data_IF_918599397695
#
_entry.id   IF_918599397695
#
_cell.length_a   1.000
_cell.length_b   1.000
_cell.length_c   1.000
_cell.angle_alpha   90.00
_cell.angle_beta   90.00
_cell.angle_gamma   90.00
#
_symmetry.space_group_name_H-M   'P 1'
#
loop_
_entity.id
_entity.type
_entity.pdbx_description
1 polymer ?
#
# COMPACT_ATOMS: atom_id res chain seq x y z
N UNK A 1 -5.10 22.68 -5.50
CA UNK A 1 -5.18 22.12 -4.24
C UNK A 1 -5.23 19.99 -4.68
N UNK A 2 -3.99 20.12 -4.40
CA UNK A 2 -3.90 18.40 -3.71
C UNK A 2 -3.96 17.38 -4.75
N UNK A 3 -2.99 16.55 -6.02
CA UNK A 3 -3.74 15.91 -6.38
C UNK A 3 -3.81 14.55 -5.45
N UNK A 4 -3.54 14.09 -4.35
CA UNK A 4 -3.99 13.41 -3.15
C UNK A 4 -5.49 13.57 -3.02
N UNK A 5 -5.96 14.75 -2.42
CA UNK A 5 -7.28 15.05 -2.11
C UNK A 5 -8.14 14.52 -3.27
N UNK A 6 -7.32 15.17 -4.62
CA UNK A 6 -8.92 14.35 -5.44
C UNK A 6 -8.61 12.85 -6.04
N UNK A 7 -7.37 12.36 -5.41
CA UNK A 7 -7.31 10.81 -5.79
C UNK A 7 -8.36 9.99 -4.84
N UNK A 8 -8.20 10.65 -3.28
CA UNK A 8 -9.15 9.87 -2.09
C UNK A 8 -10.37 9.90 -2.37
N UNK A 9 -10.75 11.31 -2.98
CA UNK A 9 -12.48 11.40 -3.50
C UNK A 9 -13.16 10.45 -4.42
N UNK A 10 -11.95 10.28 -5.45
CA UNK A 10 -11.79 9.03 -6.59
C UNK A 10 -11.98 7.49 -6.15
N UNK A 11 -10.95 6.98 -4.84
CA UNK A 11 -11.18 5.57 -4.73
C UNK A 11 -12.45 5.44 -3.80
N UNK A 12 -12.29 6.14 -2.95
CA UNK A 12 -13.84 6.03 -1.80
C UNK A 12 -15.09 5.80 -3.14
N UNK A 13 -15.47 6.68 -4.15
CA UNK A 13 -16.14 6.55 -4.77
C UNK A 13 -16.53 5.05 -5.85
N UNK A 14 -15.11 4.90 -6.15
CA UNK A 14 -15.21 3.75 -6.93
C UNK A 14 -15.73 2.42 -6.49
N UNK A 15 -16.14 1.67 -7.25
CA UNK A 15 -17.04 0.45 -6.62
C UNK A 15 -15.37 -0.85 -6.34
N UNK A 16 -16.35 -1.86 -5.61
CA UNK A 16 -15.91 -2.50 -4.98
C UNK A 16 -14.76 -3.27 -6.21
N UNK A 17 -13.82 -3.98 -6.63
CA UNK A 17 -12.97 -4.30 -7.07
C UNK A 17 -12.64 -6.22 -6.79
N UNK A 18 -13.31 -7.10 -7.71
CA UNK A 18 -13.03 -8.52 -7.32
C UNK A 18 -11.51 -8.75 -7.23
N UNK A 19 -10.50 -7.99 -7.66
CA UNK A 19 -8.90 -8.10 -7.71
C UNK A 19 -8.60 -8.49 -6.25
N UNK A 20 -7.68 -9.49 -6.05
CA UNK A 20 -6.52 -9.40 -4.79
C UNK A 20 -5.61 -9.01 -5.05
N UNK A 21 -5.29 -7.69 -4.72
CA UNK A 21 -3.70 -6.83 -4.84
C UNK A 21 -2.68 -7.28 -3.60
N UNK A 22 -1.73 -7.43 -3.72
CA UNK A 22 -1.13 -7.15 -2.90
C UNK A 22 -0.68 -5.73 -2.47
N UNK A 23 -0.87 -5.25 -1.53
CA UNK A 23 -0.46 -4.29 -0.87
C UNK A 23 0.95 -4.04 0.32
N UNK A 24 2.00 -3.31 -0.40
CA UNK A 24 3.29 -2.74 0.59
C UNK A 24 3.19 -1.27 0.73
N UNK A 25 3.16 -1.47 2.18
CA UNK A 25 2.95 -0.37 3.22
C UNK A 25 3.80 -0.18 4.44
N UNK A 26 5.13 1.29 4.50
CA UNK A 26 5.83 1.61 5.29
C UNK A 26 4.96 2.15 6.50
N UNK A 27 5.37 1.52 7.73
CA UNK A 27 4.65 1.95 9.38
C UNK A 27 5.54 3.62 9.41
N UNK A 28 6.50 4.13 8.56
CA UNK A 28 7.33 4.95 8.70
C UNK A 28 6.57 6.05 7.69
N UNK A 29 5.51 5.98 7.02
CA UNK A 29 4.83 6.82 5.95
C UNK A 29 4.19 7.90 6.46
N UNK A 30 4.89 8.85 6.53
CA UNK A 30 4.17 10.64 6.67
C UNK A 30 4.03 11.16 5.77
N UNK A 31 4.12 10.81 5.14
CA UNK A 31 3.61 11.70 3.77
C UNK A 31 2.03 11.41 3.44
N UNK A 32 1.21 10.46 3.66
CA UNK A 32 -0.12 10.15 3.47
C UNK A 32 -0.47 9.74 5.34
N UNK A 33 -2.23 9.82 5.11
CA UNK A 33 -2.70 8.46 5.98
C UNK A 33 -2.66 7.03 5.86
N UNK A 34 -1.71 6.53 6.05
CA UNK A 34 -1.87 5.68 5.50
C UNK A 34 -2.76 4.44 6.02
N UNK A 35 -2.87 4.72 7.49
CA UNK A 35 -4.14 3.31 8.56
C UNK A 35 -5.33 4.20 7.17
N UNK A 36 -6.14 5.23 7.39
CA UNK A 36 -7.23 5.64 6.47
C UNK A 36 -7.23 5.15 5.03
N UNK A 37 -6.04 4.96 4.35
CA UNK A 37 -5.97 4.13 3.25
C UNK A 37 -6.01 2.88 3.10
N UNK A 38 -5.46 2.19 4.15
CA UNK A 38 -5.40 0.78 4.13
C UNK A 38 -6.56 -0.11 4.59
N UNK A 39 -7.89 0.89 5.15
CA UNK A 39 -9.03 0.70 5.51
C UNK A 39 -9.88 0.92 4.15
N UNK A 40 -9.58 2.22 3.77
CA UNK A 40 -10.38 2.10 2.04
C UNK A 40 -9.77 0.68 1.37
N UNK A 41 -8.81 0.86 1.02
CA UNK A 41 -8.23 -0.17 0.23
C UNK A 41 -8.99 -1.75 0.89
N UNK A 42 -8.75 -2.12 1.49
CA UNK A 42 -9.47 -3.18 2.30
C UNK A 42 -10.75 -3.40 2.30
N UNK A 43 -11.63 -2.83 1.78
CA UNK A 43 -13.44 -2.39 1.57
C UNK A 43 -12.99 -2.46 0.06
N UNK A 44 -12.48 -2.06 -0.64
CA UNK A 44 -12.63 -2.21 -1.80
C UNK A 44 -12.67 -3.24 -2.54
N UNK A 45 -10.72 -3.99 -1.95
CA UNK A 45 -10.53 -5.20 -3.16
C UNK A 45 -11.21 -6.30 -1.98
N UNK A 46 -11.37 -7.24 -2.96
CA UNK A 46 -11.34 -8.74 -2.33
C UNK A 46 -9.97 -9.57 -1.36
N UNK A 47 -10.21 -9.57 -0.22
CA UNK A 47 -9.23 -9.66 0.21
C UNK A 47 -7.53 -9.55 -0.04
N UNK A 48 -7.62 -8.17 0.22
CA UNK A 48 -5.99 -8.07 -0.62
C UNK A 48 -4.98 -8.12 0.64
N UNK A 49 -4.14 -8.07 0.16
CA UNK A 49 -2.79 -8.60 0.91
C UNK A 49 -2.26 -7.73 1.30
N UNK A 50 -1.67 -7.69 2.56
CA UNK A 50 -0.89 -6.23 3.36
C UNK A 50 0.49 -6.87 3.63
N UNK A 51 1.60 -6.33 3.45
CA UNK A 51 2.50 -6.48 3.92
C UNK A 51 3.10 -5.21 4.36
N UNK A 52 3.28 -5.20 5.67
CA UNK A 52 3.63 -3.64 6.47
C UNK A 52 5.04 -4.07 6.86
N UNK A 53 5.73 -2.66 6.87
CA UNK A 53 7.39 -2.82 6.50
C UNK A 53 7.54 -1.70 7.87
N UNK A 54 8.18 -2.11 9.27
CA UNK A 54 8.14 -1.15 10.27
C UNK A 54 8.86 0.02 10.17
N UNK A 55 10.20 -0.35 9.33
CA UNK A 55 10.84 0.79 9.19
C UNK A 55 10.64 1.46 7.52
N UNK A 56 9.56 1.09 6.89
CA UNK A 56 9.89 1.27 5.52
C UNK A 56 9.00 3.15 5.59
N UNK A 57 9.34 4.08 4.87
CA UNK A 57 9.16 4.88 4.22
C UNK A 57 8.53 5.43 2.95
N UNK A 58 7.19 6.60 3.33
CA UNK A 58 6.72 6.45 1.51
C UNK A 58 7.62 6.30 -0.02
N UNK A 59 8.70 6.66 0.21
CA UNK A 59 9.63 6.10 -0.60
C UNK A 59 10.25 4.55 -0.85
N UNK A 60 9.60 3.80 -0.56
CA UNK A 60 10.18 2.49 -0.84
C UNK A 60 11.38 1.70 -1.37
N UNK A 61 11.29 2.01 -3.17
CA UNK A 61 12.09 2.43 -3.49
C UNK A 61 13.47 3.12 -3.55
N UNK A 62 13.25 4.07 -2.50
CA UNK A 62 14.71 4.64 -2.75
C UNK A 62 14.96 3.98 -0.70
N UNK A 63 14.37 3.19 0.10
CA UNK A 63 15.05 2.84 1.32
C UNK A 63 16.02 2.28 1.24
N UNK A 64 16.37 1.68 2.51
CA UNK A 64 18.01 0.83 2.46
C UNK A 64 17.90 -0.76 2.09
N UNK A 65 19.27 -1.05 1.68
CA UNK A 65 18.80 -2.33 0.90
C UNK A 65 17.91 -3.81 1.87
N UNK A 66 18.22 -3.64 2.89
CA UNK A 66 17.71 -4.50 4.18
C UNK A 66 15.89 -4.12 3.75
N UNK A 67 15.21 -3.28 3.89
CA UNK A 67 13.67 -2.87 3.64
C UNK A 67 13.47 -3.64 2.00
N UNK A 68 14.43 -3.37 1.13
CA UNK A 68 13.91 -3.39 -0.40
C UNK A 68 14.17 -5.07 -0.37
N UNK A 69 15.08 -5.61 0.09
CA UNK A 69 15.13 -7.49 -0.25
C UNK A 69 14.10 -8.22 0.44
N UNK A 70 13.61 -7.18 2.02
CA UNK A 70 12.58 -7.95 2.72
C UNK A 70 11.27 -7.92 1.59
N UNK A 71 11.07 -6.89 1.02
CA UNK A 71 9.42 -6.50 -0.01
C UNK A 71 9.62 -7.20 -1.11
N UNK A 72 11.00 -7.34 -1.47
CA UNK A 72 10.97 -7.77 -2.48
C UNK A 72 11.15 -9.67 -2.27
N UNK A 73 11.54 -10.18 -1.54
CA UNK A 73 11.41 -12.10 -1.07
C UNK A 73 10.00 -11.78 -1.01
N UNK A 74 9.35 -11.06 -0.34
CA UNK A 74 7.68 -11.42 0.44
C UNK A 74 7.29 -11.18 -1.30
N UNK A 75 7.50 -10.00 -2.57
CA UNK A 75 6.50 -10.26 -3.94
C UNK A 75 7.03 -11.26 -4.58
N UNK A 76 8.08 -11.99 -4.55
CA UNK A 76 8.75 -12.88 -5.27
C UNK A 76 8.06 -14.14 -5.24
N UNK A 77 7.85 -14.28 -4.00
CA UNK A 77 7.27 -15.53 -3.35
C UNK A 77 5.57 -15.72 -3.26
N UNK A 78 5.24 -14.62 -3.47
CA UNK A 78 3.51 -14.47 -3.77
C UNK A 78 2.89 -13.97 -5.23
N UNK A 79 3.87 -13.66 -6.12
CA UNK A 79 3.56 -13.18 -7.45
C UNK A 79 4.21 -14.03 -8.95
N UNK A 80 4.13 -15.39 -8.21
CA UNK A 80 4.79 -17.07 -9.28
C UNK A 80 3.22 -17.40 -10.24
#
# INVERSE_FOLDING_TARGET
MGSLARWIKRIEAAPRSPRRPVIVQGEEDMTVDWQHNLQVLRGKFDRPEVLMLKQGRHHLANEIPQIREAYFNFLTDHLK
#
